data_IF_179073802086
#
_entry.id   IF_179073802086
#
_cell.length_a   1.000
_cell.length_b   1.000
_cell.length_c   1.000
_cell.angle_alpha   90.00
_cell.angle_beta   90.00
_cell.angle_gamma   90.00
#
_symmetry.space_group_name_H-M   'P 1'
#
loop_
_entity.id
_entity.type
_entity.pdbx_description
1 polymer ?
#
# COMPACT_ATOMS: atom_id res chain seq x y z
N UNK A 1 -13.59 -10.13 15.47
CA UNK A 1 -12.51 -10.21 14.58
C UNK A 1 -11.11 -9.99 14.72
N UNK A 2 -10.67 -10.92 13.99
CA UNK A 2 -9.21 -11.52 13.85
C UNK A 2 -8.23 -10.09 13.61
N UNK A 3 -7.80 -10.10 14.74
CA UNK A 3 -6.52 -9.20 14.28
C UNK A 3 -5.41 -10.18 13.54
N UNK A 4 -4.70 -9.10 12.65
CA UNK A 4 -3.84 -9.72 11.59
C UNK A 4 -2.28 -9.62 12.58
N UNK A 5 -1.77 -10.48 12.47
CA UNK A 5 -0.36 -11.00 13.61
C UNK A 5 0.86 -10.49 12.11
N UNK A 6 1.48 -9.66 12.43
CA UNK A 6 2.70 -9.43 11.49
C UNK A 6 3.68 -10.10 11.85
N UNK A 7 3.72 -11.04 10.95
CA UNK A 7 5.13 -11.62 10.53
C UNK A 7 6.38 -11.27 10.71
N UNK A 8 6.65 -10.36 10.07
CA UNK A 8 7.89 -9.08 9.77
C UNK A 8 7.30 -8.09 9.02
N UNK A 9 8.38 -6.79 9.22
CA UNK A 9 8.12 -5.74 8.66
C UNK A 9 9.74 -4.97 8.12
N UNK A 10 9.84 -4.83 7.16
CA UNK A 10 10.99 -3.95 6.77
C UNK A 10 10.23 -2.45 6.50
N UNK A 11 11.68 -1.64 6.38
CA UNK A 11 11.78 -0.67 6.19
C UNK A 11 13.23 -0.36 4.90
N UNK A 12 13.72 0.80 4.26
CA UNK A 12 14.84 1.31 3.89
C UNK A 12 16.04 1.66 5.21
N UNK A 13 14.71 2.03 6.42
CA UNK A 13 15.74 2.88 7.31
C UNK A 13 15.49 1.67 8.53
N UNK A 14 16.20 1.70 9.65
CA UNK A 14 16.25 0.91 10.88
C UNK A 14 15.29 1.68 11.68
N UNK A 15 14.56 1.14 11.98
CA UNK A 15 13.34 1.76 13.19
C UNK A 15 12.84 1.01 13.78
N UNK A 16 12.24 1.31 15.19
CA UNK A 16 11.66 0.86 16.04
C UNK A 16 10.51 -0.11 15.48
N UNK A 17 10.49 -1.57 15.64
CA UNK A 17 9.54 -2.75 15.35
C UNK A 17 9.81 -3.23 13.68
N UNK A 18 10.57 -2.62 12.91
CA UNK A 18 10.91 -3.54 11.79
C UNK A 18 12.11 -4.34 12.09
N UNK A 19 11.70 -5.27 11.49
CA UNK A 19 12.47 -7.34 11.45
C UNK A 19 13.73 -7.04 10.68
N UNK A 20 13.47 -6.26 9.63
CA UNK A 20 14.67 -6.29 8.25
C UNK A 20 15.01 -4.78 8.04
N UNK A 21 15.67 -4.24 7.42
CA UNK A 21 16.40 -3.09 7.15
C UNK A 21 16.70 -3.57 5.42
N UNK A 22 15.81 -3.13 4.43
CA UNK A 22 15.61 -3.70 3.06
C UNK A 22 15.03 -3.09 2.14
N UNK A 23 15.41 -2.87 1.32
CA UNK A 23 14.22 -1.80 0.24
C UNK A 23 13.14 -2.82 -0.13
N UNK A 24 11.69 -2.50 -0.54
CA UNK A 24 10.86 -3.22 -0.77
C UNK A 24 10.85 -3.69 -2.03
N UNK A 25 11.47 -3.58 -2.87
CA UNK A 25 11.26 -3.71 -3.99
C UNK A 25 12.20 -5.48 -4.06
N UNK A 26 13.16 -5.35 -3.12
CA UNK A 26 13.96 -6.79 -3.01
C UNK A 26 12.99 -7.74 -1.95
N UNK A 27 11.66 -7.47 -1.89
CA UNK A 27 11.23 -8.60 -1.36
C UNK A 27 10.77 -9.73 -2.29
N UNK A 28 11.07 -10.85 -1.81
CA UNK A 28 10.68 -12.07 -2.57
C UNK A 28 9.16 -12.98 -2.24
N UNK A 29 8.61 -13.61 -2.94
CA UNK A 29 7.68 -14.60 -2.75
C UNK A 29 8.23 -15.40 -1.32
N UNK A 30 8.82 -15.86 -1.34
CA UNK A 30 9.56 -17.10 -0.87
C UNK A 30 9.52 -16.44 1.21
N UNK A 31 9.44 -15.40 0.96
CA UNK A 31 9.86 -14.30 1.85
C UNK A 31 8.67 -13.79 3.01
N UNK A 32 7.38 -14.17 2.21
CA UNK A 32 6.33 -13.95 2.52
C UNK A 32 5.18 -14.93 2.86
N UNK A 33 5.99 -16.63 3.09
CA UNK A 33 5.97 -17.54 2.92
C UNK A 33 4.57 -17.45 4.16
N UNK A 34 3.49 -18.34 4.88
CA UNK A 34 2.20 -17.92 5.90
C UNK A 34 2.16 -16.67 6.06
N UNK A 35 2.26 -15.06 5.18
CA UNK A 35 1.64 -13.97 4.91
C UNK A 35 0.63 -13.80 3.90
N UNK A 36 -0.62 -13.33 4.46
CA UNK A 36 -1.96 -13.37 4.01
C UNK A 36 -2.01 -11.82 2.72
N UNK A 37 -1.10 -10.75 3.14
CA UNK A 37 -1.48 -9.33 2.20
C UNK A 37 -0.04 -8.96 3.24
N UNK A 38 0.12 -7.77 1.83
CA UNK A 38 1.08 -6.92 2.00
C UNK A 38 0.02 -5.22 2.52
N UNK A 39 1.13 -5.06 3.77
CA UNK A 39 0.08 -3.52 4.24
C UNK A 39 1.31 -2.36 4.27
N UNK A 40 1.61 -1.38 2.95
CA UNK A 40 2.48 -0.45 3.43
C UNK A 40 1.81 1.13 3.59
N UNK A 41 2.43 1.97 3.99
CA UNK A 41 2.86 3.10 3.64
C UNK A 41 3.62 3.96 2.67
N UNK A 42 3.46 3.80 1.55
CA UNK A 42 4.84 3.95 0.41
C UNK A 42 5.03 5.67 0.14
N UNK A 43 6.09 5.82 -0.55
CA UNK A 43 6.72 7.21 -0.77
C UNK A 43 6.07 7.18 -2.27
N UNK A 44 5.69 8.64 -2.11
CA UNK A 44 4.29 8.85 -3.12
C UNK A 44 5.18 9.67 -4.20
N UNK A 45 5.99 9.41 -4.53
CA UNK A 45 6.81 10.31 -5.70
C UNK A 45 6.97 9.04 -6.56
N UNK A 46 6.36 9.06 -8.15
CA UNK A 46 6.12 8.11 -8.61
C UNK A 46 7.74 7.67 -9.32
N UNK A 47 8.48 7.89 -9.38
CA UNK A 47 9.69 7.21 -9.34
C UNK A 47 10.20 5.92 -8.06
N UNK A 48 9.55 6.13 -7.30
CA UNK A 48 9.66 5.66 -5.95
C UNK A 48 8.05 4.81 -5.69
N UNK A 49 6.94 5.11 -6.29
CA UNK A 49 5.95 4.48 -5.99
C UNK A 49 5.73 3.12 -7.09
N UNK A 50 5.83 3.42 -8.86
CA UNK A 50 5.86 2.80 -8.98
C UNK A 50 6.14 1.22 -9.29
N UNK A 51 8.11 1.16 -8.89
CA UNK A 51 8.47 0.39 -8.49
C UNK A 51 7.51 -0.84 -7.71
N UNK A 52 6.98 -0.57 -6.81
CA UNK A 52 6.54 -1.16 -5.45
C UNK A 52 5.03 -1.76 -6.29
N UNK A 53 4.65 -1.00 -7.11
CA UNK A 53 3.02 -1.11 -8.03
C UNK A 53 2.90 -2.21 -8.84
N UNK A 54 4.72 -2.37 -9.07
CA UNK A 54 4.52 -3.43 -10.21
C UNK A 54 5.05 -4.66 -9.97
N UNK A 55 5.95 -4.52 -8.24
CA UNK A 55 6.28 -5.27 -7.77
C UNK A 55 5.06 -6.41 -6.55
N UNK A 56 5.15 -5.71 -5.25
CA UNK A 56 4.53 -5.88 -4.50
C UNK A 56 3.08 -7.03 -4.66
N UNK A 57 2.11 -6.10 -5.53
CA UNK A 57 0.84 -6.68 -6.20
C UNK A 57 1.33 -8.04 -6.98
N UNK A 58 2.21 -8.72 -7.12
CA UNK A 58 2.34 -9.87 -7.73
C UNK A 58 2.62 -10.89 -6.89
N UNK A 59 3.23 -10.68 -5.47
CA UNK A 59 3.79 -11.23 -4.77
C UNK A 59 2.26 -11.92 -4.09
N UNK A 60 1.47 -11.18 -3.22
CA UNK A 60 0.31 -11.14 -2.16
C UNK A 60 -0.51 -9.87 -2.77
N UNK A 61 -1.70 -9.81 -2.30
CA UNK A 61 -2.60 -8.50 -1.92
C UNK A 61 -2.33 -7.84 -1.24
N UNK A 62 -2.24 -6.37 -1.73
CA UNK A 62 -1.26 -5.58 -1.15
C UNK A 62 -1.99 -4.16 -0.75
N UNK A 63 -1.94 -3.46 0.38
CA UNK A 63 -2.81 -2.67 0.92
C UNK A 63 -1.39 -1.52 0.47
N UNK A 64 -2.34 -0.64 0.10
CA UNK A 64 -1.51 0.91 -0.44
C UNK A 64 -2.03 1.88 0.26
N UNK A 65 -1.04 2.93 1.04
CA UNK A 65 -1.88 4.14 1.59
C UNK A 65 -1.32 5.31 0.81
N UNK A 66 -2.43 5.77 -0.27
CA UNK A 66 -2.10 7.11 -1.00
C UNK A 66 -3.37 8.23 -0.98
N UNK A 67 -2.51 8.97 -1.66
CA UNK A 67 -3.21 10.43 -1.68
C UNK A 67 -4.73 9.82 -2.53
N UNK A 68 -6.01 10.32 -1.73
CA UNK A 68 -7.09 9.28 -2.77
C UNK A 68 -7.16 9.88 -4.17
N UNK A 69 -6.41 11.09 -4.35
CA UNK A 69 -6.88 11.49 -5.57
C UNK A 69 -5.71 10.67 -7.17
N UNK A 70 -4.76 9.75 -6.46
CA UNK A 70 -4.16 8.95 -7.34
C UNK A 70 -4.89 8.07 -8.52
N UNK A 71 -5.85 7.81 -7.99
CA UNK A 71 -6.74 7.03 -9.04
C UNK A 71 -7.43 7.85 -10.17
N UNK A 72 -7.69 9.00 -10.29
CA UNK A 72 -7.55 10.11 -11.51
C UNK A 72 -6.35 10.22 -12.22
N UNK A 73 -5.05 9.74 -11.92
CA UNK A 73 -4.30 9.80 -12.83
C UNK A 73 -4.00 8.85 -13.88
N UNK A 74 -3.85 9.08 -15.08
CA UNK A 74 -4.25 7.99 -16.44
C UNK A 74 -3.06 7.82 -15.80
N UNK A 75 -1.99 7.47 -15.40
CA UNK A 75 -0.76 6.53 -15.30
C UNK A 75 -1.18 5.46 -14.39
N UNK A 76 -2.00 5.73 -13.44
CA UNK A 76 -2.68 4.97 -12.39
C UNK A 76 -3.63 3.97 -13.00
N UNK A 77 -3.84 3.99 -14.15
CA UNK A 77 -5.06 3.18 -14.93
C UNK A 77 -4.80 1.97 -15.21
N UNK A 78 -3.46 1.33 -15.74
CA UNK A 78 -3.64 0.03 -15.76
C UNK A 78 -3.61 -0.77 -14.15
N UNK A 79 -3.11 -0.11 -12.75
CA UNK A 79 -3.12 -0.70 -11.56
C UNK A 79 -4.47 -0.83 -10.93
N UNK A 80 -5.03 0.83 -11.74
CA UNK A 80 -6.57 0.37 -10.98
C UNK A 80 -7.32 -0.65 -11.78
N UNK A 81 -7.42 -1.13 -12.65
CA UNK A 81 -7.87 -2.63 -13.39
C UNK A 81 -7.72 -3.37 -12.34
N UNK A 82 -6.34 -3.65 -11.23
CA UNK A 82 -6.38 -4.70 -10.71
C UNK A 82 -7.08 -4.11 -8.85
N UNK A 83 -6.95 -3.58 -8.96
CA UNK A 83 -7.52 -2.42 -7.38
C UNK A 83 -8.99 -3.33 -7.15
N UNK A 84 -9.01 -4.17 -6.36
CA UNK A 84 -10.20 -4.80 -5.44
C UNK A 84 -10.74 -4.02 -4.70
N UNK A 85 -10.05 -3.10 -3.51
CA UNK A 85 -10.85 -2.19 -2.82
C UNK A 85 -10.70 -0.90 -2.58
N UNK A 86 -10.93 0.00 -2.55
CA UNK A 86 -11.17 1.41 -2.19
C UNK A 86 -11.79 1.74 -0.91
N UNK A 87 -10.85 2.31 0.17
CA UNK A 87 -11.39 2.74 1.49
C UNK A 87 -11.45 4.23 2.21
N UNK A 88 -12.12 5.15 1.82
CA UNK A 88 -11.99 6.22 2.30
C UNK A 88 -11.08 6.57 3.65
N UNK A 89 -10.45 7.05 3.69
CA UNK A 89 -10.26 7.75 5.46
C UNK A 89 -10.06 9.15 5.56
N UNK A 90 -9.76 9.59 4.43
CA UNK A 90 -9.92 11.06 4.35
C UNK A 90 -8.48 11.98 4.55
N UNK A 91 -8.56 13.22 5.35
CA UNK A 91 -7.42 13.96 6.00
C UNK A 91 -6.96 13.81 6.82
N UNK A 92 -5.43 12.55 6.94
CA UNK A 92 -4.61 12.72 8.14
C UNK A 92 -3.78 13.73 8.51
N UNK A 93 -3.45 13.63 10.08
CA UNK A 93 -2.82 14.93 10.78
C UNK A 93 -1.53 13.80 10.57
N UNK A 94 -0.83 14.48 10.12
CA UNK A 94 0.77 13.55 10.38
C UNK A 94 1.33 14.41 12.25
N UNK A 95 2.43 13.04 12.47
CA UNK A 95 1.66 13.21 13.83
C UNK A 95 3.48 14.03 14.08
N UNK A 96 4.35 14.19 13.50
CA UNK A 96 5.67 15.08 13.74
C UNK A 96 5.68 16.58 14.04
N UNK A 97 4.54 17.16 13.20
CA UNK A 97 4.30 18.46 13.25
C UNK A 97 2.88 19.03 13.73
N UNK A 98 2.14 18.04 14.02
CA UNK A 98 0.51 17.91 14.31
C UNK A 98 0.00 18.61 13.37
N UNK A 99 0.13 18.83 11.90
CA UNK A 99 -0.50 19.86 10.63
C UNK A 99 -1.59 18.81 9.70
N UNK A 100 -2.38 19.20 9.90
CA UNK A 100 -3.10 18.68 8.72
C UNK A 100 -2.54 18.85 7.57
N UNK A 101 -3.12 17.57 7.35
CA UNK A 101 -2.55 17.41 5.61
C UNK A 101 -3.41 17.93 4.49
N UNK A 102 -2.93 18.28 3.69
CA UNK A 102 -4.17 19.09 2.61
C UNK A 102 -4.55 18.10 1.36
N UNK A 103 -4.05 16.77 1.33
CA UNK A 103 -5.12 15.62 0.70
C UNK A 103 -5.41 14.48 1.44
N UNK A 104 -6.41 14.15 0.82
CA UNK A 104 -7.38 12.92 1.54
C UNK A 104 -6.59 11.75 0.67
N UNK A 105 -6.60 11.05 1.92
CA UNK A 105 -5.89 9.41 1.97
C UNK A 105 -7.35 8.17 1.80
N UNK A 106 -7.16 7.25 1.16
CA UNK A 106 -7.20 6.41 1.33
C UNK A 106 -6.36 5.04 0.91
N UNK A 107 -6.76 3.82 1.59
CA UNK A 107 -6.10 2.57 1.52
C UNK A 107 -6.76 2.31 0.18
N UNK A 108 -5.97 1.38 -1.02
CA UNK A 108 -6.09 0.91 -1.97
C UNK A 108 -5.63 -0.57 -2.15
N UNK A 109 -6.26 -1.82 -2.04
CA UNK A 109 -5.87 -2.92 -2.32
C UNK A 109 -5.68 -3.17 -3.88
N UNK A 110 -4.55 -3.81 -4.15
CA UNK A 110 -4.22 -4.26 -5.42
C UNK A 110 -3.48 -5.72 -5.67
N UNK A 111 -4.26 -6.14 -6.42
CA UNK A 111 -3.83 -7.57 -6.37
C UNK A 111 -3.93 -8.43 -8.36
N UNK A 112 -2.61 -8.94 -8.45
CA UNK A 112 -2.33 -8.95 -9.67
C UNK A 112 -3.38 -10.49 -10.23
N UNK A 113 -4.19 -11.06 -9.54
CA UNK A 113 -5.64 -12.02 -10.64
C UNK A 113 -6.55 -10.90 -10.41
N UNK A 114 -6.66 -9.72 -9.19
CA UNK A 114 -8.04 -9.39 -9.07
C UNK A 114 -8.56 -9.03 -10.82
N UNK A 115 -9.72 -9.15 -11.16
CA UNK A 115 -10.29 -9.50 -12.80
C UNK A 115 -12.08 -9.08 -12.24
N UNK A 116 -12.36 -8.49 -10.91
CA UNK A 116 -13.71 -8.13 -11.02
C UNK A 116 -13.70 -6.39 -10.77
N UNK A 117 -14.92 -5.88 -10.45
CA UNK A 117 -14.99 -3.98 -10.23
C UNK A 117 -14.66 -4.06 -8.84
N UNK A 118 -13.95 -2.65 -8.84
CA UNK A 118 -13.17 -2.09 -7.84
C UNK A 118 -14.91 -1.76 -6.86
N UNK A 119 -14.36 -2.51 -5.10
CA UNK A 119 -15.22 -1.97 -4.28
C UNK A 119 -14.75 -1.02 -4.05
N UNK A 120 -16.19 0.38 -3.04
CA UNK A 120 -15.87 1.39 -2.41
C UNK A 120 -16.02 1.69 -1.48
N UNK A 121 -15.33 1.92 -0.27
CA UNK A 121 -16.25 2.09 1.17
C UNK A 121 -16.10 3.53 1.41
N UNK A 122 -17.07 4.33 1.02
CA UNK A 122 -16.87 5.83 2.46
C UNK A 122 -16.38 5.83 3.56
N UNK A 123 -16.47 7.10 4.30
CA UNK A 123 -16.17 7.24 5.56
C UNK A 123 -17.69 7.14 6.13
#
# INVERSE_FOLDING_TARGET
MEVATCKWRSDVRETVGSSKVMDATDITKGMLTGCDMIITNPPFSWGLLKPLLDHLPTLKPTWFLLPANVMHNKRMGPYMERCAWVISIGRLYWMENKVRGVDDFAWFRFHEEWEDDTRFIGR
#
